data_IF_756139029850
#
_entry.id   IF_756139029850
#
_cell.length_a   1.000
_cell.length_b   1.000
_cell.length_c   1.000
_cell.angle_alpha   90.00
_cell.angle_beta   90.00
_cell.angle_gamma   90.00
#
_symmetry.space_group_name_H-M   'P 1'
#
loop_
_entity.id
_entity.type
_entity.pdbx_description
1 polymer ?
#
# COMPACT_ATOMS: atom_id res chain seq x y z
N UNK A 1 -12.88 -65.45 -24.79
CA UNK A 1 -11.99 -64.35 -23.65
C UNK A 1 -11.33 -63.29 -23.65
N UNK A 2 -11.31 -62.75 -25.31
CA UNK A 2 -10.61 -61.39 -25.88
C UNK A 2 -11.40 -60.59 -25.71
N UNK A 3 -12.38 -60.26 -25.27
CA UNK A 3 -13.65 -58.99 -25.76
C UNK A 3 -13.70 -58.76 -23.90
N UNK A 4 -13.76 -59.47 -23.14
CA UNK A 4 -13.69 -58.80 -21.65
C UNK A 4 -11.79 -57.78 -21.23
N UNK A 5 -10.57 -58.15 -22.15
CA UNK A 5 -10.02 -57.54 -21.95
C UNK A 5 -9.69 -56.26 -22.56
N UNK A 6 -10.54 -56.06 -23.50
CA UNK A 6 -10.87 -54.80 -24.29
C UNK A 6 -11.62 -54.20 -23.92
N UNK A 7 -12.75 -54.51 -23.20
CA UNK A 7 -13.21 -53.60 -22.28
C UNK A 7 -12.63 -53.11 -21.06
N UNK A 8 -11.94 -54.11 -20.57
CA UNK A 8 -10.80 -53.52 -19.45
C UNK A 8 -10.48 -52.31 -19.53
N UNK A 9 -9.75 -52.36 -20.86
CA UNK A 9 -8.46 -51.49 -21.35
C UNK A 9 -9.36 -50.36 -21.89
N UNK A 10 -10.21 -50.15 -22.25
CA UNK A 10 -11.16 -48.69 -22.77
C UNK A 10 -11.10 -48.42 -21.35
N UNK A 11 -12.08 -48.91 -20.34
CA UNK A 11 -12.57 -48.57 -18.91
C UNK A 11 -11.32 -47.54 -18.64
N UNK A 12 -10.05 -47.88 -18.17
CA UNK A 12 -8.75 -47.58 -17.83
C UNK A 12 -8.48 -46.72 -18.85
N UNK A 13 -8.29 -46.80 -19.91
CA UNK A 13 -8.22 -45.57 -20.61
C UNK A 13 -8.90 -44.18 -20.68
N UNK A 14 -10.14 -44.62 -20.51
CA UNK A 14 -11.13 -43.78 -20.19
C UNK A 14 -11.29 -42.59 -18.87
N UNK A 15 -10.35 -43.69 -17.45
CA UNK A 15 -10.86 -43.21 -16.33
C UNK A 15 -9.54 -42.05 -16.47
N UNK A 16 -8.08 -42.70 -17.17
CA UNK A 16 -7.39 -41.81 -16.95
C UNK A 16 -7.14 -40.64 -18.34
N UNK A 17 -8.01 -40.62 -19.54
CA UNK A 17 -8.23 -39.52 -19.73
C UNK A 17 -9.14 -38.75 -18.91
N UNK A 18 -10.41 -39.21 -18.51
CA UNK A 18 -11.02 -38.00 -17.38
C UNK A 18 -10.23 -37.42 -16.38
N UNK A 19 -9.37 -38.08 -15.42
CA UNK A 19 -8.47 -37.39 -15.07
C UNK A 19 -7.65 -36.66 -15.35
N UNK A 20 -6.84 -36.85 -16.43
CA UNK A 20 -5.86 -35.86 -17.26
C UNK A 20 -6.77 -34.89 -17.59
N UNK A 21 -8.23 -34.59 -17.96
CA UNK A 21 -8.87 -33.49 -17.86
C UNK A 21 -9.04 -32.77 -17.26
N UNK A 22 -9.47 -33.02 -16.20
CA UNK A 22 -9.65 -32.65 -14.60
C UNK A 22 -9.06 -31.56 -14.44
N UNK A 23 -7.11 -32.63 -14.27
CA UNK A 23 -6.01 -32.15 -13.81
C UNK A 23 -6.14 -30.57 -15.07
N UNK A 24 -6.49 -31.34 -16.52
CA UNK A 24 -6.44 -30.11 -17.34
C UNK A 24 -7.08 -28.83 -16.79
N UNK A 25 -7.82 -29.44 -16.51
CA UNK A 25 -9.31 -28.28 -16.15
C UNK A 25 -9.11 -27.22 -14.88
N UNK A 26 -8.49 -28.05 -14.07
CA UNK A 26 -8.03 -26.95 -12.77
C UNK A 26 -6.85 -26.23 -12.75
N UNK A 27 -5.71 -26.83 -13.92
CA UNK A 27 -4.49 -26.20 -14.16
C UNK A 27 -5.27 -24.79 -14.97
N UNK A 28 -5.67 -25.04 -15.73
CA UNK A 28 -6.57 -23.49 -16.89
C UNK A 28 -7.15 -22.89 -15.84
N UNK A 29 -6.89 -23.25 -14.67
CA UNK A 29 -8.32 -22.20 -13.95
C UNK A 29 -10.07 -22.00 -14.09
N UNK A 30 -10.18 -22.73 -14.76
CA UNK A 30 -11.86 -23.54 -15.73
C UNK A 30 -12.26 -23.87 -14.67
N UNK A 31 -11.87 -24.80 -13.78
CA UNK A 31 -12.35 -25.31 -12.59
C UNK A 31 -11.61 -25.74 -11.86
N UNK A 32 -11.63 -24.98 -11.15
CA UNK A 32 -10.89 -25.38 -9.04
C UNK A 32 -11.69 -25.91 -8.27
N UNK A 33 -10.26 -27.37 -8.09
CA UNK A 33 -11.31 -28.11 -6.67
C UNK A 33 -10.25 -27.57 -5.30
N UNK A 34 -11.13 -27.11 -4.54
CA UNK A 34 -11.05 -26.49 -3.39
C UNK A 34 -9.69 -27.43 -2.78
N UNK A 35 -9.96 -29.07 -2.61
CA UNK A 35 -8.98 -29.84 -2.26
C UNK A 35 -7.60 -29.38 -2.83
N UNK A 36 -7.66 -29.70 -3.84
CA UNK A 36 -6.31 -29.36 -4.61
C UNK A 36 -5.65 -28.03 -4.28
N UNK A 37 -5.92 -27.16 -4.72
CA UNK A 37 -5.83 -25.99 -4.26
C UNK A 37 -5.20 -25.80 -3.03
N UNK A 38 -5.90 -26.36 -2.15
CA UNK A 38 -5.14 -26.51 -0.58
C UNK A 38 -3.65 -27.34 -0.38
N UNK A 39 -3.96 -28.04 -1.28
CA UNK A 39 -2.36 -29.00 -1.24
C UNK A 39 -1.49 -28.32 -2.35
N UNK A 40 -1.53 -27.48 -2.72
CA UNK A 40 -0.97 -26.65 -3.72
C UNK A 40 -0.47 -25.52 -2.91
N UNK A 41 -1.52 -25.01 -2.10
CA UNK A 41 -0.72 -23.85 -0.94
C UNK A 41 0.40 -24.37 0.57
N UNK A 42 0.16 -25.56 0.62
CA UNK A 42 0.68 -26.66 1.65
C UNK A 42 2.14 -26.79 1.27
N UNK A 43 2.21 -27.22 0.10
CA UNK A 43 3.15 -27.58 -0.82
C UNK A 43 4.25 -25.91 -1.39
N UNK A 44 3.38 -25.13 -1.53
CA UNK A 44 4.28 -23.86 -1.79
C UNK A 44 4.38 -23.23 -0.32
N UNK A 45 4.28 -23.59 1.07
CA UNK A 45 4.61 -23.16 1.87
C UNK A 45 5.63 -23.96 2.39
N UNK A 46 5.60 -25.35 2.74
CA UNK A 46 6.53 -26.19 2.82
C UNK A 46 7.86 -25.87 1.76
N UNK A 47 7.99 -25.52 0.42
CA UNK A 47 8.45 -25.70 -0.47
C UNK A 47 9.50 -23.97 0.46
N UNK A 48 8.73 -22.84 0.33
CA UNK A 48 9.20 -22.13 0.86
C UNK A 48 10.14 -21.79 1.84
N UNK A 49 9.56 -22.99 3.56
CA UNK A 49 10.50 -23.39 4.71
C UNK A 49 11.53 -24.07 4.40
N UNK A 50 11.66 -24.86 3.66
CA UNK A 50 12.53 -25.23 3.58
C UNK A 50 13.49 -24.58 2.28
N UNK A 51 13.39 -23.67 1.60
CA UNK A 51 14.47 -23.46 1.10
C UNK A 51 14.67 -21.87 1.30
N UNK A 52 13.84 -21.15 1.84
CA UNK A 52 14.11 -19.87 2.07
C UNK A 52 15.59 -19.74 3.28
N UNK A 53 16.25 -18.31 2.43
CA UNK A 53 17.50 -18.20 3.44
C UNK A 53 17.31 -17.67 4.98
N UNK A 54 17.42 -18.62 5.44
CA UNK A 54 17.66 -17.71 7.00
C UNK A 54 18.33 -16.82 7.19
N UNK A 55 18.80 -15.99 6.25
CA UNK A 55 19.87 -14.74 6.76
C UNK A 55 19.04 -13.41 6.18
N UNK A 56 18.82 -12.42 7.36
CA UNK A 56 18.94 -11.16 7.34
C UNK A 56 19.44 -10.47 5.94
N UNK A 57 18.72 -9.38 5.27
CA UNK A 57 18.98 -8.64 4.75
C UNK A 57 19.61 -7.46 4.94
N UNK A 58 20.39 -7.19 5.38
CA UNK A 58 20.83 -6.10 5.97
C UNK A 58 20.95 -4.32 5.38
N UNK A 59 21.04 -4.70 4.31
CA UNK A 59 20.31 -3.58 3.23
C UNK A 59 19.24 -2.95 3.73
N UNK A 60 18.04 -3.59 4.18
CA UNK A 60 16.46 -3.45 4.35
C UNK A 60 16.29 -3.44 5.99
N UNK A 61 15.62 -1.72 6.62
CA UNK A 61 15.76 -1.69 7.72
C UNK A 61 14.80 -1.59 7.90
N UNK A 62 14.15 -2.02 9.03
CA UNK A 62 12.28 -1.57 9.28
C UNK A 62 12.75 -0.77 10.19
N UNK A 63 11.90 0.46 10.41
CA UNK A 63 11.93 1.16 11.44
C UNK A 63 10.63 1.34 11.84
N UNK A 64 10.50 0.98 12.92
CA UNK A 64 9.17 0.64 13.73
C UNK A 64 8.46 2.31 14.84
N UNK A 65 7.49 2.12 15.12
CA UNK A 65 6.88 2.83 16.15
C UNK A 65 6.64 2.57 17.27
N UNK A 66 7.55 1.17 17.39
CA UNK A 66 7.03 1.18 18.91
C UNK A 66 6.46 1.65 19.90
N UNK A 67 6.14 0.72 21.02
CA UNK A 67 5.18 1.31 22.54
C UNK A 67 6.45 2.23 23.34
N UNK A 68 7.84 1.98 23.13
CA UNK A 68 8.87 2.95 23.59
C UNK A 68 8.98 4.38 22.88
N UNK A 69 8.73 3.99 21.65
CA UNK A 69 8.35 5.69 20.34
C UNK A 69 7.09 6.72 21.02
N UNK A 70 6.22 5.88 21.62
CA UNK A 70 5.06 6.08 21.39
C UNK A 70 5.04 6.80 23.49
N UNK A 71 5.61 6.15 24.18
CA UNK A 71 5.64 6.75 25.47
C UNK A 71 6.74 7.61 25.15
N UNK A 72 7.53 8.01 24.32
CA UNK A 72 8.35 9.39 24.61
C UNK A 72 7.68 10.88 23.84
N UNK A 73 7.68 10.00 22.66
CA UNK A 73 7.54 10.85 21.62
C UNK A 73 5.59 11.35 21.66
N UNK A 74 4.83 10.57 22.61
CA UNK A 74 3.25 11.06 22.32
C UNK A 74 2.66 9.64 21.62
N UNK A 75 1.43 9.76 21.46
CA UNK A 75 0.58 8.65 20.76
C UNK A 75 0.55 9.20 19.20
N UNK A 76 0.44 8.35 18.09
CA UNK A 76 -0.33 8.11 16.79
C UNK A 76 -1.18 8.51 16.57
N UNK A 77 -1.69 9.30 15.47
CA UNK A 77 -0.51 10.24 14.61
C UNK A 77 0.82 11.11 15.22
N UNK A 78 1.47 11.35 14.54
CA UNK A 78 2.79 12.10 15.17
C UNK A 78 2.26 13.66 14.08
N UNK A 79 2.61 14.91 14.91
CA UNK A 79 3.15 15.90 13.92
C UNK A 79 3.42 15.72 12.41
N UNK A 80 3.21 16.38 11.08
CA UNK A 80 3.87 16.52 10.56
C UNK A 80 5.65 17.15 10.68
N UNK A 81 5.17 17.72 10.97
CA UNK A 81 6.74 18.43 11.31
C UNK A 81 7.63 17.89 12.13
N UNK A 82 7.29 16.83 13.01
CA UNK A 82 8.12 15.34 13.62
C UNK A 82 8.18 14.65 12.52
N UNK A 83 7.73 13.63 11.81
CA UNK A 83 7.41 13.06 10.25
C UNK A 83 8.39 13.42 9.90
N UNK A 84 8.61 15.04 9.20
CA UNK A 84 9.56 15.58 8.51
C UNK A 84 11.01 15.32 9.11
N UNK A 85 10.67 15.64 10.46
CA UNK A 85 12.37 15.58 11.11
C UNK A 85 12.84 14.29 10.88
N UNK A 86 12.44 13.04 11.11
CA UNK A 86 12.69 11.50 11.08
C UNK A 86 13.18 11.50 9.44
N UNK A 87 12.27 11.97 8.31
CA UNK A 87 12.66 12.18 7.15
C UNK A 87 13.67 12.67 6.96
N UNK A 88 14.17 13.70 7.41
CA UNK A 88 15.10 14.06 6.84
C UNK A 88 16.70 13.95 7.94
N UNK A 89 16.21 13.18 8.94
CA UNK A 89 17.38 12.43 9.83
C UNK A 89 17.58 11.05 8.41
N UNK A 90 17.01 10.42 8.15
CA UNK A 90 17.33 9.10 6.96
C UNK A 90 17.89 9.86 5.64
N UNK A 91 17.05 10.58 5.41
CA UNK A 91 17.64 10.65 3.98
C UNK A 91 18.79 11.42 4.06
N UNK A 92 19.24 12.66 4.91
CA UNK A 92 20.00 13.84 4.63
C UNK A 92 21.09 13.24 5.65
N UNK A 93 20.77 13.16 6.57
CA UNK A 93 21.83 12.78 7.98
C UNK A 93 22.72 10.88 7.65
N UNK A 94 21.67 10.30 7.37
CA UNK A 94 21.64 8.95 7.69
C UNK A 94 22.34 8.20 5.68
N UNK A 95 21.52 9.33 4.67
CA UNK A 95 22.07 8.99 3.67
C UNK A 95 21.13 7.60 3.38
N UNK A 96 20.01 7.15 3.32
CA UNK A 96 19.28 6.07 2.65
C UNK A 96 19.46 6.12 1.58
N UNK A 97 19.43 5.28 0.67
CA UNK A 97 19.56 5.06 -0.52
C UNK A 97 17.88 4.95 -0.40
N UNK A 98 16.83 4.74 -0.44
CA UNK A 98 15.67 4.76 -0.31
C UNK A 98 14.27 4.78 0.57
N UNK A 99 13.43 5.58 1.02
CA UNK A 99 12.39 5.29 2.78
C UNK A 99 11.21 5.65 1.87
N UNK A 100 10.72 4.35 2.48
CA UNK A 100 9.12 4.26 2.10
C UNK A 100 8.18 4.35 3.48
N UNK A 101 7.34 5.17 3.17
CA UNK A 101 6.60 5.35 4.52
C UNK A 101 5.33 4.57 4.41
N UNK A 102 4.94 3.40 5.11
CA UNK A 102 3.93 2.53 5.00
C UNK A 102 3.03 3.90 6.36
N UNK A 103 2.37 4.80 5.61
CA UNK A 103 1.77 5.57 6.33
C UNK A 103 0.70 6.49 5.66
N UNK A 104 -0.29 6.83 5.75
CA UNK A 104 -1.01 7.59 4.70
C UNK A 104 -1.66 9.21 5.23
N UNK A 105 -1.15 9.70 4.86
CA UNK A 105 -1.52 11.47 5.22
C UNK A 105 -3.09 12.25 4.91
N UNK A 106 -4.19 11.54 4.79
CA UNK A 106 -5.42 11.88 4.21
C UNK A 106 -5.70 13.40 4.58
N UNK A 107 -5.60 13.48 5.62
CA UNK A 107 -6.33 14.86 6.16
C UNK A 107 -4.77 15.70 6.67
N UNK A 108 -5.18 17.13 6.64
CA UNK A 108 -4.57 18.12 6.87
C UNK A 108 -3.96 18.28 8.44
N UNK A 109 -2.39 18.84 8.93
CA UNK A 109 -1.86 18.45 10.15
C UNK A 109 -2.62 19.76 10.65
N UNK A 110 -3.58 19.45 11.62
CA UNK A 110 -4.58 20.48 12.72
C UNK A 110 -3.08 20.64 13.99
N UNK A 111 -2.46 20.16 14.06
CA UNK A 111 -1.70 20.00 15.39
C UNK A 111 -0.98 21.46 15.61
N UNK A 112 -0.52 22.04 14.87
CA UNK A 112 0.01 23.49 14.58
C UNK A 112 -0.92 24.61 15.33
N UNK A 113 -2.45 24.40 15.00
CA UNK A 113 -3.18 25.50 14.92
C UNK A 113 -3.15 26.32 13.93
N UNK A 114 -2.28 26.71 13.18
CA UNK A 114 -2.30 27.27 12.26
C UNK A 114 -3.68 27.66 11.28
N UNK A 115 -4.23 26.60 11.28
CA UNK A 115 -5.91 26.65 10.70
C UNK A 115 -6.76 27.68 10.99
N UNK A 116 -7.15 27.41 12.35
CA UNK A 116 -7.67 28.26 13.68
C UNK A 116 -7.12 29.52 13.72
N UNK A 117 -6.05 29.14 13.90
CA UNK A 117 -5.21 31.46 13.70
C UNK A 117 -5.72 32.25 12.10
N UNK A 118 -5.49 31.47 11.75
CA UNK A 118 -5.81 31.99 10.52
C UNK A 118 -7.47 32.30 9.95
N UNK A 119 -8.28 30.84 10.90
CA UNK A 119 -10.00 31.31 10.89
C UNK A 119 -9.53 32.95 11.50
N UNK A 120 -9.34 32.88 12.94
CA UNK A 120 -9.36 34.03 13.97
C UNK A 120 -8.86 35.32 12.99
N UNK A 121 -8.13 35.48 12.10
CA UNK A 121 -7.57 36.29 11.73
C UNK A 121 -8.64 36.56 10.02
N UNK A 122 -9.11 36.31 9.81
CA UNK A 122 -10.77 35.93 8.61
C UNK A 122 -11.55 36.82 9.18
N UNK A 123 -12.37 36.28 10.30
CA UNK A 123 -13.24 36.18 11.79
C UNK A 123 -13.52 37.21 12.56
N UNK A 124 -12.23 37.59 13.23
CA UNK A 124 -12.43 37.99 14.52
C UNK A 124 -11.37 39.11 14.78
N UNK A 125 -10.68 38.92 14.43
CA UNK A 125 -9.09 40.01 13.94
C UNK A 125 -8.91 40.40 12.81
N UNK A 126 -9.49 40.47 12.07
CA UNK A 126 -9.29 40.76 10.53
C UNK A 126 -9.02 42.43 10.36
N UNK A 127 -9.35 43.08 11.27
CA UNK A 127 -9.21 44.26 11.32
C UNK A 127 -7.42 44.70 12.36
N UNK A 128 -7.68 43.98 12.52
CA UNK A 128 -5.52 43.69 13.56
C UNK A 128 -4.61 43.77 12.65
N UNK A 129 -3.87 44.65 12.10
CA UNK A 129 -2.98 44.65 11.25
C UNK A 129 -1.94 43.90 11.94
N UNK A 130 -1.95 44.30 13.59
CA UNK A 130 -0.30 43.83 13.99
C UNK A 130 -0.47 41.80 14.07
N UNK A 131 -1.42 41.52 14.29
CA UNK A 131 -2.16 39.85 14.17
C UNK A 131 -2.11 39.51 13.11
N UNK A 132 -2.38 39.92 12.09
CA UNK A 132 -2.11 39.47 10.63
C UNK A 132 -0.66 39.79 10.14
N UNK A 133 0.28 40.62 10.64
CA UNK A 133 1.56 40.58 10.25
C UNK A 133 2.48 39.57 11.26
N UNK A 134 1.93 39.31 12.24
CA UNK A 134 2.35 38.34 13.41
C UNK A 134 2.56 37.19 12.81
N UNK A 135 1.04 36.40 12.19
CA UNK A 135 0.43 35.38 11.61
C UNK A 135 1.26 35.00 10.43
N UNK A 136 1.52 36.12 9.64
CA UNK A 136 2.03 36.10 8.06
C UNK A 136 3.75 35.76 8.26
N UNK A 137 4.37 36.34 10.01
CA UNK A 137 5.53 35.10 9.80
C UNK A 137 5.92 34.26 10.39
N UNK A 138 4.47 33.79 11.23
CA UNK A 138 4.33 32.35 12.48
C UNK A 138 4.03 30.95 11.11
N UNK A 139 3.10 32.04 10.59
CA UNK A 139 2.57 30.62 9.17
C UNK A 139 3.67 30.04 8.76
N UNK A 140 4.55 29.94 8.36
CA UNK A 140 5.98 29.04 7.64
C UNK A 140 6.25 28.06 8.68
N UNK A 141 6.31 28.49 9.93
CA UNK A 141 7.06 27.77 11.28
C UNK A 141 5.52 26.54 11.83
N UNK A 142 4.68 27.11 11.21
CA UNK A 142 3.38 26.21 11.80
C UNK A 142 2.81 25.33 10.51
N UNK A 143 3.23 25.49 9.35
CA UNK A 143 3.11 24.75 8.11
C UNK A 143 3.64 23.70 7.95
N UNK A 144 3.19 22.51 9.23
CA UNK A 144 3.81 20.82 9.02
C UNK A 144 3.52 20.59 7.93
N UNK A 145 2.54 20.54 7.73
CA UNK A 145 2.58 19.88 5.79
C UNK A 145 3.04 20.31 4.75
N UNK A 146 3.31 21.36 5.11
CA UNK A 146 4.22 22.16 4.24
C UNK A 146 5.89 21.74 4.61
N UNK A 147 6.50 21.76 5.77
CA UNK A 147 7.62 20.64 6.30
C UNK A 147 7.87 19.49 6.11
N UNK A 148 6.81 18.41 5.66
CA UNK A 148 6.78 17.35 5.28
C UNK A 148 6.98 17.63 3.78
N UNK A 149 6.21 18.31 3.43
CA UNK A 149 6.60 18.30 1.69
C UNK A 149 7.62 18.46 1.30
N UNK A 150 8.02 19.61 2.16
CA UNK A 150 9.90 20.12 1.55
C UNK A 150 10.32 18.80 1.98
N UNK A 151 10.74 17.96 3.19
CA UNK A 151 11.16 16.69 3.40
C UNK A 151 11.41 15.63 2.38
N UNK A 152 10.10 15.80 1.65
CA UNK A 152 9.68 14.44 1.03
C UNK A 152 10.39 15.11 -0.55
N UNK A 153 10.43 16.21 -1.17
CA UNK A 153 10.74 16.57 -2.16
C UNK A 153 12.40 15.99 -2.26
N UNK A 154 13.03 16.73 -1.15
CA UNK A 154 14.86 16.57 -0.88
C UNK A 154 15.13 14.95 -0.68
N UNK A 155 14.87 14.26 -0.41
CA UNK A 155 15.08 12.32 -0.35
C UNK A 155 14.26 11.49 -1.15
N UNK A 156 14.98 10.44 -1.25
CA UNK A 156 14.70 9.45 -2.26
C UNK A 156 13.56 8.55 -1.54
N UNK A 157 11.93 9.29 -1.26
CA UNK A 157 10.89 8.44 -0.67
C UNK A 157 10.04 8.42 -1.34
N UNK A 158 9.66 7.33 -0.97
CA UNK A 158 8.38 6.44 -1.80
C UNK A 158 6.87 6.75 -0.78
N UNK A 159 5.68 7.39 -0.89
CA UNK A 159 4.72 7.61 -0.30
C UNK A 159 3.67 6.31 -0.40
N UNK A 160 3.05 5.72 0.82
CA UNK A 160 2.30 4.75 0.68
C UNK A 160 0.93 4.92 0.66
N UNK A 161 -0.04 4.71 0.22
CA UNK A 161 -1.66 4.66 -0.33
C UNK A 161 -2.20 3.69 0.07
N UNK A 162 -3.30 3.15 -0.03
CA UNK A 162 -4.40 1.81 -0.48
C UNK A 162 -5.40 2.06 -1.00
N UNK A 163 -5.59 1.05 -1.30
CA UNK A 163 -7.01 1.07 -2.45
C UNK A 163 -8.07 0.36 -1.31
N UNK A 164 -9.17 0.52 -1.34
CA UNK A 164 -10.88 -0.13 -0.98
C UNK A 164 -12.01 -0.39 -2.07
N UNK A 165 -12.41 -1.60 -1.39
CA UNK A 165 -13.59 -2.04 -1.92
C UNK A 165 -14.90 -1.90 -0.99
N UNK A 166 -14.92 -0.68 -0.34
CA UNK A 166 -15.92 -0.28 0.52
C UNK A 166 -16.83 -0.36 -0.18
N UNK A 167 -18.51 -0.25 0.43
CA UNK A 167 -19.41 -0.18 -0.14
C UNK A 167 -19.98 1.19 -1.09
N UNK A 168 -19.51 2.16 -0.11
CA UNK A 168 -19.81 3.57 0.05
C UNK A 168 -18.23 4.47 -1.34
N UNK A 169 -17.83 3.00 -1.96
CA UNK A 169 -16.33 3.95 -2.81
C UNK A 169 -15.94 5.06 -2.18
N UNK A 170 -15.48 4.93 -0.83
CA UNK A 170 -15.15 6.41 -0.15
C UNK A 170 -13.22 6.44 -0.92
N UNK A 171 -13.34 8.01 -1.09
CA UNK A 171 -12.06 8.58 -1.73
C UNK A 171 -11.31 9.19 -0.65
N UNK A 172 -10.07 9.17 -0.23
CA UNK A 172 -9.98 10.51 0.44
C UNK A 172 -8.32 10.56 0.04
N UNK A 173 -7.77 12.16 0.04
CA UNK A 173 -6.11 12.42 -0.39
C UNK A 173 -6.13 12.55 -1.87
N UNK A 174 -5.14 12.13 -2.64
CA UNK A 174 -4.89 12.38 -3.91
C UNK A 174 -4.16 11.13 -4.25
N UNK A 175 -4.87 10.83 -5.66
CA UNK A 175 -3.93 9.74 -5.84
C UNK A 175 -2.44 9.89 -7.13
N UNK A 176 -1.46 9.33 -6.60
CA UNK A 176 -0.11 9.87 -7.67
C UNK A 176 -0.65 9.17 -8.74
N UNK A 177 0.20 9.84 -10.39
CA UNK A 177 -0.24 9.90 -11.48
C UNK A 177 -0.42 8.08 -11.82
N UNK A 178 -0.88 7.66 -12.62
CA UNK A 178 -1.08 6.08 -12.82
C UNK A 178 0.44 5.64 -13.98
N UNK A 179 1.05 4.42 -13.55
CA UNK A 179 2.10 3.91 -14.18
C UNK A 179 1.93 3.93 -15.45
N UNK A 180 0.59 4.02 -16.26
CA UNK A 180 0.40 3.58 -16.98
C UNK A 180 -1.39 4.20 -17.68
N UNK A 181 -1.64 4.81 -18.57
CA UNK A 181 -3.13 4.83 -19.51
C UNK A 181 -3.01 3.57 -20.23
N UNK A 182 -4.18 3.00 -20.13
CA UNK A 182 -4.12 1.67 -21.07
C UNK A 182 -5.94 1.96 -21.69
N UNK A 183 -6.13 1.52 -22.74
CA UNK A 183 -7.24 1.43 -23.95
C UNK A 183 -7.97 0.32 -23.23
N UNK A 184 -7.96 -0.76 -22.57
CA UNK A 184 -7.89 -1.84 -21.85
C UNK A 184 -7.25 -2.80 -20.89
N UNK A 185 -8.35 -2.96 -19.53
CA UNK A 185 -7.44 -3.55 -19.04
C UNK A 185 -7.28 -5.21 -19.12
N UNK A 186 -6.00 -6.00 -18.76
CA UNK A 186 -5.54 -6.78 -18.94
C UNK A 186 -6.76 -7.85 -18.04
N UNK A 187 -7.10 -8.94 -18.46
CA UNK A 187 -7.62 -9.87 -17.53
C UNK A 187 -7.09 -10.27 -16.41
N UNK A 188 -7.83 -10.39 -15.34
CA UNK A 188 -7.25 -10.57 -13.84
C UNK A 188 -6.77 -9.64 -13.10
N UNK A 189 -6.43 -8.42 -13.61
CA UNK A 189 -6.25 -7.07 -12.91
C UNK A 189 -7.10 -7.03 -11.75
N UNK A 190 -6.74 -7.01 -10.57
CA UNK A 190 -7.44 -6.34 -10.12
C UNK A 190 -7.85 -4.84 -9.71
N UNK A 191 -9.08 -4.90 -9.59
CA UNK A 191 -9.72 -3.57 -9.47
C UNK A 191 -10.20 -3.21 -8.15
N UNK A 192 -9.91 -1.99 -8.18
CA UNK A 192 -10.99 -1.18 -7.23
C UNK A 192 -11.91 -0.03 -7.02
N UNK A 193 -12.87 0.42 -6.43
CA UNK A 193 -13.51 2.02 -6.42
C UNK A 193 -13.32 2.64 -5.40
N UNK A 194 -12.48 2.30 -4.47
CA UNK A 194 -12.24 3.28 -3.52
C UNK A 194 -10.86 3.39 -2.98
N UNK A 195 -10.25 4.47 -2.18
CA UNK A 195 -8.89 4.59 -2.29
C UNK A 195 -8.50 5.28 -0.50
N UNK A 196 -7.89 5.35 0.32
CA UNK A 196 -7.16 6.02 0.83
C UNK A 196 -5.96 6.82 1.02
N UNK A 197 -5.68 7.93 0.33
CA UNK A 197 -3.93 8.90 -0.43
C UNK A 197 -3.76 9.54 0.43
N UNK A 198 -2.77 10.24 0.45
CA UNK A 198 -2.06 11.65 0.83
C UNK A 198 -2.71 13.05 0.53
N UNK A 199 -2.93 13.88 1.16
CA UNK A 199 -3.15 15.04 1.11
C UNK A 199 -2.17 15.53 -0.61
N UNK A 200 -3.12 16.79 -1.48
CA UNK A 200 -2.55 16.69 -2.35
C UNK A 200 -1.13 17.42 -2.15
N UNK A 201 -0.45 18.17 -1.51
CA UNK A 201 0.73 18.64 -1.19
C UNK A 201 1.70 17.79 -0.91
N UNK A 202 1.44 16.54 -0.24
CA UNK A 202 2.55 15.51 0.00
C UNK A 202 2.87 14.78 -1.62
N UNK A 203 1.82 13.99 -1.70
CA UNK A 203 1.75 13.77 -3.29
C UNK A 203 2.13 13.97 -4.11
N UNK A 204 2.12 15.25 -4.41
CA UNK A 204 2.86 16.14 -5.62
C UNK A 204 4.24 16.47 -4.94
N UNK A 205 5.11 16.51 -3.99
CA UNK A 205 6.23 16.54 -3.19
C UNK A 205 6.95 15.13 -3.40
N UNK A 206 5.98 14.51 -3.19
CA UNK A 206 6.68 13.04 -3.31
C UNK A 206 7.47 12.75 -4.68
N UNK A 207 8.52 11.94 -5.04
CA UNK A 207 9.29 11.39 -6.03
C UNK A 207 8.18 10.27 -6.59
N UNK A 208 8.10 9.02 -5.66
CA UNK A 208 7.47 7.84 -6.05
C UNK A 208 6.61 7.70 -4.49
N UNK A 209 5.34 6.57 -5.50
CA UNK A 209 4.15 6.39 -4.59
C UNK A 209 4.31 4.64 -4.71
N UNK A 210 3.12 4.27 -3.49
CA UNK A 210 3.00 2.96 -3.83
C UNK A 210 2.37 2.80 -2.94
N UNK A 211 0.73 1.58 -3.29
CA UNK A 211 0.30 0.84 -2.87
C UNK A 211 0.66 -0.54 -1.97
N UNK A 212 0.28 -0.08 -0.57
CA UNK A 212 0.71 -1.39 0.10
C UNK A 212 -0.44 -2.73 0.28
N UNK A 213 -1.48 -2.66 -0.29
CA UNK A 213 -2.94 -3.57 -0.18
C UNK A 213 -2.17 -5.17 -0.33
N UNK A 214 -2.20 -5.64 0.60
CA UNK A 214 -2.28 -7.55 0.90
C UNK A 214 -3.48 -8.05 0.27
N UNK A 215 -2.93 -9.18 -0.26
CA UNK A 215 -4.54 -9.81 -0.58
C UNK A 215 -4.44 -10.93 0.08
N UNK A 216 -4.94 -11.60 1.14
CA UNK A 216 -4.85 -12.84 1.72
C UNK A 216 -5.40 -13.93 1.04
N UNK A 217 -5.20 -15.34 1.08
CA UNK A 217 -5.58 -16.59 0.76
C UNK A 217 -6.86 -16.61 1.23
N UNK A 218 -7.85 -17.80 0.89
CA UNK A 218 -8.86 -18.11 1.87
C UNK A 218 -8.50 -18.46 3.48
N UNK A 219 -7.17 -19.42 3.16
CA UNK A 219 -6.67 -19.58 4.73
C UNK A 219 -6.30 -18.14 5.61
N UNK A 220 -6.17 -17.04 5.04
CA UNK A 220 -5.41 -15.90 5.46
C UNK A 220 -4.62 -15.49 5.64
N UNK A 221 -3.30 -16.19 4.73
CA UNK A 221 -2.14 -16.11 4.58
C UNK A 221 -1.95 -15.18 3.66
N UNK A 222 -0.94 -14.72 3.90
CA UNK A 222 -0.77 -13.69 2.22
C UNK A 222 0.59 -14.36 1.70
N UNK A 223 0.45 -14.62 0.38
CA UNK A 223 1.23 -15.73 -0.50
C UNK A 223 1.59 -14.62 -1.31
N UNK A 224 1.23 -13.69 -1.81
CA UNK A 224 1.35 -13.12 -2.77
C UNK A 224 0.72 -11.73 -2.76
N UNK A 225 1.81 -10.36 -3.12
CA UNK A 225 1.25 -8.75 -3.21
C UNK A 225 1.22 -8.66 -4.89
N UNK A 226 -0.22 -7.83 -5.15
CA UNK A 226 0.05 -7.35 -6.36
C UNK A 226 0.79 -6.05 -6.74
N UNK A 227 1.15 -6.10 -7.62
CA UNK A 227 2.53 -5.01 -8.27
C UNK A 227 1.88 -4.27 -9.13
N UNK A 228 0.65 -5.12 -9.32
CA UNK A 228 0.19 -3.38 -10.32
C UNK A 228 -1.22 -3.66 -9.88
N UNK A 229 -2.38 -2.88 -10.20
CA UNK A 229 -3.79 -2.10 -9.60
C UNK A 229 -4.40 -1.90 -10.41
N UNK A 230 -5.70 -1.55 -11.17
CA UNK A 230 -6.64 -1.01 -11.76
C UNK A 230 -7.76 -0.43 -10.83
N UNK A 231 -7.83 0.91 -11.12
CA UNK A 231 -8.35 1.68 -10.18
C UNK A 231 -9.44 2.73 -11.25
N UNK A 232 -10.95 3.34 -11.60
CA UNK A 232 -10.97 3.97 -12.41
C UNK A 232 -11.05 3.56 -13.97
N UNK A 233 -10.23 2.39 -14.33
CA UNK A 233 -10.56 1.97 -15.66
C UNK A 233 -9.14 2.07 -16.17
N UNK A 234 -8.04 2.55 -14.95
CA UNK A 234 -6.87 2.75 -15.26
C UNK A 234 -5.81 2.35 -14.38
#
# INVERSE_FOLDING_TARGET
MAWAGLKRHRKRTLATAVLVLLAILHASGVWSFAALHRVDEALYDLRLRLTMPQTLDERIVIIDIDERSLARLGQWPWSRARVAALVRELTQRQQVAALGLDAVFAELDGSSGLQHLERLAREELHDNPAFGNWLARAAPQLDYDGALASALQQGPVALGYYFSSDRDARRSGTLPRPLAEVDALPPGLLQWDGYGSNIAPLTAAAQRAGFFNSVADPDGKVRAVPLVAAFDGR
#
